data_IF_412036820935
#
_entry.id   IF_412036820935
#
_cell.length_a   1.000
_cell.length_b   1.000
_cell.length_c   1.000
_cell.angle_alpha   90.00
_cell.angle_beta   90.00
_cell.angle_gamma   90.00
#
_symmetry.space_group_name_H-M   'P 1'
#
loop_
_entity.id
_entity.type
_entity.pdbx_description
1 polymer ?
#
# COMPACT_ATOMS: atom_id res chain seq x y z
N UNK A 1 14.71 41.32 -29.49
CA UNK A 1 13.65 40.26 -28.46
C UNK A 1 14.30 39.33 -27.58
N UNK A 2 14.75 39.74 -26.78
CA UNK A 2 15.46 38.36 -25.64
C UNK A 2 14.19 37.70 -24.87
N UNK A 3 14.33 36.71 -25.00
CA UNK A 3 13.89 35.33 -24.37
C UNK A 3 13.88 35.81 -22.84
N UNK A 4 13.13 35.92 -21.95
CA UNK A 4 13.46 35.67 -20.73
C UNK A 4 14.09 34.54 -19.81
N UNK A 5 15.47 34.44 -19.23
CA UNK A 5 15.49 33.16 -18.56
C UNK A 5 14.85 33.00 -17.83
N UNK A 6 14.43 31.72 -18.06
CA UNK A 6 13.69 30.50 -17.47
C UNK A 6 14.80 29.73 -16.48
N UNK A 7 14.85 30.09 -15.87
CA UNK A 7 16.29 29.11 -15.16
C UNK A 7 16.21 27.56 -14.90
N UNK A 8 17.01 27.24 -15.10
CA UNK A 8 17.14 25.60 -15.79
C UNK A 8 16.50 24.65 -14.33
N UNK A 9 15.54 24.39 -14.49
CA UNK A 9 14.72 23.04 -13.34
C UNK A 9 15.18 22.43 -13.73
N UNK A 10 16.66 21.71 -12.75
CA UNK A 10 16.80 20.33 -13.11
C UNK A 10 17.07 19.19 -11.59
N UNK A 11 15.95 18.80 -11.50
CA UNK A 11 15.04 17.99 -10.82
C UNK A 11 16.04 16.75 -10.24
N UNK A 12 17.82 17.34 -10.12
CA UNK A 12 18.49 15.87 -9.56
C UNK A 12 17.93 15.50 -8.65
N UNK A 13 16.98 14.58 -8.18
CA UNK A 13 16.44 13.71 -7.13
C UNK A 13 17.58 12.62 -7.53
N UNK A 14 19.00 12.94 -6.72
CA UNK A 14 19.51 11.51 -6.22
C UNK A 14 18.95 10.44 -5.34
N UNK A 15 18.29 10.23 -5.13
CA UNK A 15 17.66 9.02 -4.27
C UNK A 15 18.67 7.72 -4.27
N UNK A 16 19.18 7.53 -3.24
CA UNK A 16 19.74 6.85 -2.92
C UNK A 16 19.24 5.53 -2.49
N UNK A 17 20.01 4.19 -1.86
CA UNK A 17 19.36 3.08 -1.91
C UNK A 17 18.84 2.84 -0.43
N UNK A 18 19.36 3.55 0.64
CA UNK A 18 18.56 3.82 1.57
C UNK A 18 16.90 4.28 1.44
N UNK A 19 17.03 5.63 0.71
CA UNK A 19 15.58 6.43 1.22
C UNK A 19 14.61 5.54 -0.08
N UNK A 20 15.27 4.91 -1.05
CA UNK A 20 14.55 4.08 -2.26
C UNK A 20 13.87 3.14 -1.46
N UNK A 21 14.83 2.85 -0.41
CA UNK A 21 14.10 1.27 0.63
C UNK A 21 13.31 1.89 1.54
N UNK A 22 13.32 3.45 2.16
CA UNK A 22 12.27 3.86 3.26
C UNK A 22 11.09 4.08 2.27
N UNK A 23 11.45 4.67 0.83
CA UNK A 23 9.79 5.10 0.33
C UNK A 23 9.31 3.50 -0.21
N UNK A 24 9.82 2.51 -0.54
CA UNK A 24 9.00 0.97 -0.60
C UNK A 24 8.09 0.64 0.96
N UNK A 25 8.89 0.71 1.97
CA UNK A 25 8.24 0.56 3.18
C UNK A 25 7.31 1.74 3.26
N UNK A 26 7.22 3.21 3.00
CA UNK A 26 6.05 4.04 3.63
C UNK A 26 4.73 3.48 2.84
N UNK A 27 5.31 2.80 1.12
CA UNK A 27 4.63 2.79 0.18
C UNK A 27 3.90 1.60 0.60
N UNK A 28 4.29 0.44 1.31
CA UNK A 28 3.69 -0.76 1.62
C UNK A 28 2.58 -0.14 3.34
N UNK A 29 3.18 0.52 3.93
CA UNK A 29 2.82 1.07 4.98
C UNK A 29 1.37 2.02 4.24
N UNK A 30 1.55 3.00 3.59
CA UNK A 30 0.02 3.41 3.25
C UNK A 30 -1.02 2.41 2.56
N UNK A 31 -0.31 1.68 1.64
CA UNK A 31 -1.61 0.48 1.03
C UNK A 31 -2.35 -0.40 2.29
N UNK A 32 -1.55 -0.68 3.56
CA UNK A 32 -2.36 -1.28 4.32
C UNK A 32 -3.10 -0.34 4.72
N UNK A 33 -3.03 1.26 5.16
CA UNK A 33 -3.65 2.14 5.85
C UNK A 33 -4.65 2.21 5.00
N UNK A 34 -4.84 2.50 3.43
CA UNK A 34 -5.61 2.49 2.36
C UNK A 34 -6.76 0.91 2.91
N UNK A 35 -6.37 -0.13 2.99
CA UNK A 35 -7.15 -1.31 3.10
C UNK A 35 -7.70 -1.76 4.48
N UNK A 36 -7.36 -0.99 5.66
CA UNK A 36 -8.04 -0.12 6.87
C UNK A 36 -9.35 0.27 6.78
N UNK A 37 -8.98 1.31 5.67
CA UNK A 37 -10.35 2.53 4.96
C UNK A 37 -11.17 1.58 4.79
N UNK A 38 -11.07 0.59 3.79
CA UNK A 38 -11.89 -0.64 3.14
C UNK A 38 -12.67 -1.15 4.08
N UNK A 39 -11.80 -1.59 4.94
CA UNK A 39 -12.61 -2.69 6.04
C UNK A 39 -13.56 -1.56 7.00
N UNK A 40 -13.30 -0.68 7.16
CA UNK A 40 -13.82 0.22 8.31
C UNK A 40 -15.14 0.78 7.08
N UNK A 41 -15.11 0.84 5.95
CA UNK A 41 -16.20 1.48 5.08
C UNK A 41 -17.41 0.12 4.69
N UNK A 42 -16.48 -1.29 4.40
CA UNK A 42 -17.53 -2.18 4.19
C UNK A 42 -18.16 -2.57 5.79
N UNK A 43 -17.54 -2.24 6.79
CA UNK A 43 -18.03 -2.52 8.20
C UNK A 43 -19.49 -1.35 8.53
N UNK A 44 -19.38 -0.26 7.88
CA UNK A 44 -19.84 0.68 8.20
C UNK A 44 -21.31 0.25 7.47
N UNK A 45 -20.97 0.01 6.06
CA UNK A 45 -22.17 -0.34 4.87
C UNK A 45 -23.07 -1.35 5.40
N UNK A 46 -22.66 -2.09 6.61
CA UNK A 46 -22.84 -3.47 7.27
C UNK A 46 -24.05 -2.85 7.89
N UNK A 47 -23.50 -2.18 9.01
CA UNK A 47 -24.56 -0.95 9.51
C UNK A 47 -26.02 -0.13 9.57
N UNK A 48 -25.26 0.06 8.28
CA UNK A 48 -26.22 1.22 6.81
C UNK A 48 -27.15 0.14 6.49
N UNK A 49 -27.28 -1.57 6.01
CA UNK A 49 -27.86 -2.19 5.17
C UNK A 49 -28.76 -2.70 6.57
N UNK A 50 -28.36 -2.66 7.60
CA UNK A 50 -29.56 -3.72 9.20
C UNK A 50 -30.18 -2.35 9.77
N UNK A 51 -30.11 -1.04 9.26
CA UNK A 51 -31.20 -0.17 10.23
C UNK A 51 -32.05 0.18 8.64
N UNK A 52 -31.59 0.04 7.39
CA UNK A 52 -32.12 0.65 6.06
C UNK A 52 -32.75 -1.16 5.23
N UNK A 53 -32.59 -2.10 5.48
CA UNK A 53 -32.68 -2.72 4.56
C UNK A 53 -34.30 -3.53 5.20
N UNK A 54 -35.24 -4.11 4.81
CA UNK A 54 -36.45 -4.51 5.18
C UNK A 54 -36.37 -5.70 4.61
N UNK A 55 -35.99 -6.32 3.53
CA UNK A 55 -35.69 -7.76 2.96
C UNK A 55 -34.53 -8.16 3.06
N UNK A 56 -34.86 -9.56 3.45
CA UNK A 56 -33.26 -10.80 4.00
C UNK A 56 -32.55 -11.11 3.10
N UNK A 57 -33.34 -10.80 1.56
CA UNK A 57 -32.50 -11.43 0.43
C UNK A 57 -31.61 -10.50 0.05
N UNK A 58 -31.77 -8.86 0.46
CA UNK A 58 -30.82 -7.83 0.67
C UNK A 58 -29.80 -8.04 1.57
N UNK A 59 -30.31 -7.89 2.32
CA UNK A 59 -28.98 -8.17 3.42
C UNK A 59 -28.15 -9.68 2.86
N UNK A 60 -28.61 -10.55 2.71
CA UNK A 60 -27.43 -11.61 2.60
C UNK A 60 -26.48 -11.15 1.09
N UNK A 61 -27.70 -10.31 0.18
CA UNK A 61 -27.13 -10.11 -1.01
C UNK A 61 -25.75 -9.00 -0.46
N UNK A 62 -25.92 -8.19 0.45
CA UNK A 62 -25.04 -7.46 1.18
C UNK A 62 -24.14 -7.77 1.67
N UNK A 63 -24.20 -9.06 2.22
CA UNK A 63 -22.98 -9.71 3.27
C UNK A 63 -22.64 -10.51 1.97
N UNK A 64 -23.10 -11.25 0.88
CA UNK A 64 -22.10 -11.96 -0.16
C UNK A 64 -20.87 -10.57 -0.83
N UNK A 65 -21.55 -9.64 -0.90
CA UNK A 65 -20.74 -8.52 -1.55
C UNK A 65 -19.69 -8.29 -0.33
N UNK A 66 -19.64 -8.03 0.86
CA UNK A 66 -18.75 -7.43 1.80
C UNK A 66 -17.96 -9.06 2.42
N UNK A 67 -18.31 -9.79 1.82
CA UNK A 67 -17.51 -10.83 2.15
C UNK A 67 -16.44 -11.13 0.98
N UNK A 68 -16.71 -11.01 -0.14
CA UNK A 68 -16.21 -10.72 -1.45
C UNK A 68 -15.05 -10.05 -1.50
N UNK A 69 -15.12 -8.89 -1.21
CA UNK A 69 -14.67 -7.62 -0.63
C UNK A 69 -13.40 -7.93 0.39
N UNK A 70 -14.15 -8.43 1.61
CA UNK A 70 -13.17 -8.84 2.31
C UNK A 70 -11.78 -10.11 2.09
N UNK A 71 -12.51 -11.01 0.76
CA UNK A 71 -11.42 -12.18 0.55
C UNK A 71 -10.66 -11.59 -0.56
N UNK A 72 -10.78 -10.34 -0.97
CA UNK A 72 -10.00 -9.19 -2.14
C UNK A 72 -9.01 -8.45 -1.16
N UNK A 73 -9.76 -8.13 -0.58
CA UNK A 73 -8.04 -7.54 0.41
C UNK A 73 -7.20 -8.61 1.46
N UNK A 74 -7.98 -10.05 1.32
CA UNK A 74 -6.83 -11.03 1.74
C UNK A 74 -5.52 -10.79 0.67
N UNK A 75 -6.10 -11.44 -0.23
CA UNK A 75 -5.06 -11.84 -1.64
C UNK A 75 -4.06 -10.45 -1.50
N UNK A 76 -4.94 -9.34 -1.68
CA UNK A 76 -4.46 -8.18 -1.08
C UNK A 76 -2.85 -8.25 -0.20
N UNK A 77 -3.08 -8.70 0.52
CA UNK A 77 -2.46 -8.34 2.25
C UNK A 77 -1.38 -9.52 1.48
N UNK A 78 -1.75 -10.53 1.37
CA UNK A 78 -0.78 -11.21 0.70
C UNK A 78 0.42 -11.03 -0.02
N UNK A 79 0.10 -10.39 -1.03
CA UNK A 79 0.99 -9.57 -1.99
C UNK A 79 1.60 -8.41 -1.51
N UNK A 80 1.33 -7.90 -0.74
CA UNK A 80 2.01 -7.02 0.63
C UNK A 80 2.85 -7.42 1.14
N UNK A 81 2.93 -8.82 1.90
CA UNK A 81 3.76 -9.76 2.34
C UNK A 81 4.69 -10.16 1.97
N UNK A 82 4.53 -10.32 0.43
CA UNK A 82 5.46 -11.16 -0.76
C UNK A 82 6.19 -9.64 -1.30
N UNK A 83 5.90 -8.07 -1.35
CA UNK A 83 6.26 -7.26 -1.38
C UNK A 83 7.39 -6.78 -0.52
N UNK A 84 6.70 -6.85 0.81
CA UNK A 84 7.91 -6.95 2.17
C UNK A 84 9.07 -7.63 2.37
N UNK A 85 8.31 -8.91 2.26
CA UNK A 85 9.76 -10.13 1.86
C UNK A 85 10.90 -9.43 1.31
N UNK A 86 10.62 -9.23 -0.51
CA UNK A 86 11.51 -9.01 -1.18
C UNK A 86 12.52 -7.80 -0.46
N UNK A 87 11.63 -6.65 -0.23
CA UNK A 87 12.40 -5.20 0.42
C UNK A 87 12.68 -5.77 1.71
N UNK A 88 12.90 -6.76 2.33
CA UNK A 88 13.82 -6.84 3.55
C UNK A 88 15.07 -7.57 2.98
N UNK A 89 14.79 -8.80 2.19
CA UNK A 89 15.53 -9.59 1.43
C UNK A 89 16.89 -8.20 0.95
N UNK A 90 16.16 -7.42 0.01
CA UNK A 90 17.27 -6.26 -0.30
C UNK A 90 17.95 -5.40 0.87
N UNK A 91 17.55 -5.46 1.88
CA UNK A 91 18.28 -4.86 2.93
C UNK A 91 19.25 -6.25 4.05
N UNK A 92 18.95 -7.27 3.56
CA UNK A 92 20.15 -8.17 4.27
C UNK A 92 20.83 -8.36 3.55
N UNK A 93 20.91 -8.34 2.47
CA UNK A 93 22.11 -8.52 1.11
C UNK A 93 22.96 -7.32 1.15
N UNK A 94 22.24 -5.64 1.75
CA UNK A 94 23.06 -5.00 1.80
C UNK A 94 24.11 -4.72 3.28
N UNK A 95 23.40 -5.54 4.18
CA UNK A 95 24.59 -5.78 5.55
C UNK A 95 25.80 -6.52 4.86
N UNK A 96 25.59 -7.60 4.05
CA UNK A 96 26.52 -8.64 3.67
C UNK A 96 27.62 -7.97 3.18
N UNK A 97 27.18 -6.81 2.27
CA UNK A 97 28.07 -6.00 1.66
C UNK A 97 29.34 -5.25 2.03
N UNK A 98 28.62 -4.45 2.83
CA UNK A 98 29.32 -3.62 4.54
C UNK A 98 30.12 -4.38 4.83
N UNK A 99 30.39 -5.95 5.24
CA UNK A 99 30.88 -6.86 5.85
C UNK A 99 32.22 -7.61 5.10
N UNK A 100 32.27 -7.12 3.96
CA UNK A 100 33.25 -7.51 2.90
C UNK A 100 34.27 -6.84 2.21
N UNK A 101 34.05 -5.32 2.65
CA UNK A 101 34.99 -3.74 2.47
C UNK A 101 36.14 -3.71 3.29
N UNK A 102 36.44 -4.47 4.70
CA UNK A 102 37.18 -4.35 5.43
C UNK A 102 38.64 -5.72 5.15
N UNK A 103 38.83 -6.07 4.44
CA UNK A 103 39.54 -7.26 4.49
C UNK A 103 41.00 -6.73 3.47
#
# INVERSE_FOLDING_TARGET
MSLSDIPDFDPKISIDREDAVNLLLASIAQEELGLAHIISAEGEKIKVGLEKMDCIDELLALNRSVEQILRNIIKKEMLLLFKLSDVLELIELNGEYKGKEHY
#
